data_IF_719903745528
#
_entry.id   IF_719903745528
#
_cell.length_a   1.000
_cell.length_b   1.000
_cell.length_c   1.000
_cell.angle_alpha   90.00
_cell.angle_beta   90.00
_cell.angle_gamma   90.00
#
_symmetry.space_group_name_H-M   'P 1'
#
loop_
_entity.id
_entity.type
_entity.pdbx_description
1 polymer ?
#
# COMPACT_ATOMS: atom_id res chain seq x y z
N UNK A 1 16.46 -10.99 -0.56
CA UNK A 1 15.08 -10.45 -0.64
C UNK A 1 14.07 -11.56 -0.31
N UNK A 2 13.34 -12.10 -1.29
CA UNK A 2 12.43 -13.24 -1.14
C UNK A 2 12.23 -13.87 -2.51
N UNK A 3 12.09 -15.19 -2.57
CA UNK A 3 11.95 -15.98 -3.80
C UNK A 3 10.54 -15.88 -4.41
N UNK A 4 9.79 -14.84 -4.07
CA UNK A 4 8.37 -14.64 -4.37
C UNK A 4 8.11 -14.28 -5.86
N UNK A 5 8.97 -14.74 -6.77
CA UNK A 5 8.91 -14.56 -8.22
C UNK A 5 7.71 -15.33 -8.83
N UNK A 6 6.49 -14.87 -8.57
CA UNK A 6 5.26 -15.55 -9.02
C UNK A 6 5.19 -15.72 -10.54
N UNK A 7 5.77 -14.76 -11.27
CA UNK A 7 5.87 -14.63 -12.72
C UNK A 7 6.67 -13.34 -12.96
N UNK A 8 7.43 -13.25 -14.04
CA UNK A 8 8.32 -12.12 -14.32
C UNK A 8 7.55 -10.82 -14.61
N UNK A 9 6.24 -10.89 -14.88
CA UNK A 9 5.38 -9.74 -15.16
C UNK A 9 5.56 -8.63 -14.14
N UNK A 10 5.58 -8.94 -12.85
CA UNK A 10 5.63 -7.89 -11.83
C UNK A 10 7.03 -7.30 -11.73
N UNK A 11 8.08 -8.11 -11.88
CA UNK A 11 9.46 -7.62 -11.92
C UNK A 11 9.60 -6.61 -13.06
N UNK A 12 9.05 -6.95 -14.23
CA UNK A 12 9.08 -6.10 -15.41
C UNK A 12 8.33 -4.80 -15.12
N UNK A 13 7.09 -4.87 -14.59
CA UNK A 13 6.30 -3.68 -14.27
C UNK A 13 7.01 -2.77 -13.28
N UNK A 14 7.57 -3.36 -12.20
CA UNK A 14 8.30 -2.63 -11.19
C UNK A 14 9.41 -1.84 -11.90
N UNK A 15 10.31 -2.53 -12.59
CA UNK A 15 11.52 -1.93 -13.13
C UNK A 15 11.24 -0.94 -14.27
N UNK A 16 10.23 -1.20 -15.11
CA UNK A 16 10.02 -0.45 -16.36
C UNK A 16 8.83 0.52 -16.31
N UNK A 17 8.11 0.59 -15.18
CA UNK A 17 6.97 1.49 -15.03
C UNK A 17 6.87 2.11 -13.64
N UNK A 18 7.03 1.33 -12.57
CA UNK A 18 6.79 1.84 -11.21
C UNK A 18 8.00 2.68 -10.75
N UNK A 19 9.22 2.18 -10.92
CA UNK A 19 10.45 2.82 -10.41
C UNK A 19 11.44 3.10 -11.54
N UNK A 20 11.03 3.02 -12.81
CA UNK A 20 11.87 3.31 -13.98
C UNK A 20 12.52 4.70 -13.90
N UNK A 21 11.80 5.69 -13.36
CA UNK A 21 12.27 7.08 -13.25
C UNK A 21 13.15 7.30 -12.02
N UNK A 22 13.18 6.34 -11.09
CA UNK A 22 13.88 6.47 -9.82
C UNK A 22 15.39 6.24 -9.96
N UNK A 23 16.12 6.48 -8.88
CA UNK A 23 17.56 6.27 -8.78
C UNK A 23 17.94 5.90 -7.34
N UNK A 24 17.38 6.60 -6.34
CA UNK A 24 17.68 6.42 -4.93
C UNK A 24 16.38 6.29 -4.14
N UNK A 25 16.47 5.95 -2.87
CA UNK A 25 15.34 5.57 -2.01
C UNK A 25 14.18 6.56 -2.03
N UNK A 26 14.45 7.86 -2.04
CA UNK A 26 13.40 8.88 -2.05
C UNK A 26 12.65 8.83 -3.37
N UNK A 27 13.38 8.66 -4.48
CA UNK A 27 12.80 8.61 -5.82
C UNK A 27 12.05 7.29 -6.01
N UNK A 28 12.52 6.19 -5.41
CA UNK A 28 11.84 4.89 -5.48
C UNK A 28 10.51 4.98 -4.74
N UNK A 29 10.50 5.62 -3.57
CA UNK A 29 9.28 5.86 -2.82
C UNK A 29 8.32 6.72 -3.65
N UNK A 30 8.81 7.78 -4.30
CA UNK A 30 7.98 8.59 -5.18
C UNK A 30 7.47 7.81 -6.39
N UNK A 31 8.26 6.91 -6.97
CA UNK A 31 7.83 6.07 -8.09
C UNK A 31 6.62 5.23 -7.68
N UNK A 32 6.72 4.50 -6.56
CA UNK A 32 5.61 3.74 -6.01
C UNK A 32 4.42 4.65 -5.70
N UNK A 33 4.65 5.79 -5.05
CA UNK A 33 3.61 6.70 -4.64
C UNK A 33 2.82 7.19 -5.85
N UNK A 34 3.50 7.64 -6.92
CA UNK A 34 2.84 8.18 -8.09
C UNK A 34 2.04 7.09 -8.82
N UNK A 35 2.59 5.88 -8.94
CA UNK A 35 1.90 4.77 -9.59
C UNK A 35 0.61 4.43 -8.83
N UNK A 36 0.70 4.30 -7.51
CA UNK A 36 -0.44 3.93 -6.67
C UNK A 36 -1.46 5.07 -6.68
N UNK A 37 -1.02 6.32 -6.57
CA UNK A 37 -1.89 7.49 -6.59
C UNK A 37 -2.66 7.59 -7.91
N UNK A 38 -2.03 7.19 -9.02
CA UNK A 38 -2.67 7.20 -10.34
C UNK A 38 -3.61 6.00 -10.54
N UNK A 39 -3.41 4.92 -9.78
CA UNK A 39 -4.08 3.65 -10.01
C UNK A 39 -5.26 3.41 -9.06
N UNK A 40 -5.08 3.68 -7.76
CA UNK A 40 -6.02 3.30 -6.72
C UNK A 40 -7.30 4.15 -6.84
N UNK A 41 -8.46 3.50 -6.91
CA UNK A 41 -9.77 4.13 -7.02
C UNK A 41 -10.30 4.51 -5.63
N UNK A 42 -9.46 5.08 -4.76
CA UNK A 42 -9.89 5.63 -3.47
C UNK A 42 -10.89 6.80 -3.69
N UNK A 43 -11.75 7.16 -2.71
CA UNK A 43 -11.96 6.47 -1.44
C UNK A 43 -12.58 5.08 -1.64
N UNK A 44 -12.25 4.13 -0.77
CA UNK A 44 -12.79 2.78 -0.83
C UNK A 44 -12.84 2.18 0.58
N UNK A 45 -13.62 1.11 0.79
CA UNK A 45 -13.64 0.40 2.05
C UNK A 45 -12.47 -0.58 2.08
N UNK A 46 -11.87 -0.84 3.25
CA UNK A 46 -10.86 -1.87 3.40
C UNK A 46 -10.82 -2.38 4.82
N UNK A 47 -10.10 -3.47 5.01
CA UNK A 47 -9.76 -3.98 6.34
C UNK A 47 -8.33 -3.55 6.63
N UNK A 48 -8.13 -2.80 7.72
CA UNK A 48 -6.80 -2.50 8.23
C UNK A 48 -6.46 -3.72 9.10
N UNK A 49 -5.64 -4.63 8.57
CA UNK A 49 -5.13 -5.81 9.28
C UNK A 49 -3.86 -5.40 10.03
N UNK A 50 -4.02 -4.59 11.08
CA UNK A 50 -2.88 -3.98 11.77
C UNK A 50 -1.96 -5.06 12.34
N UNK A 51 -0.73 -5.17 11.85
CA UNK A 51 0.30 -6.00 12.46
C UNK A 51 0.55 -5.48 13.88
N UNK A 52 0.56 -6.38 14.86
CA UNK A 52 0.55 -6.02 16.27
C UNK A 52 1.29 -7.03 17.15
N UNK A 53 1.46 -6.67 18.43
CA UNK A 53 1.97 -7.49 19.53
C UNK A 53 3.43 -7.97 19.34
N UNK A 54 4.14 -7.46 18.31
CA UNK A 54 5.49 -7.87 17.93
C UNK A 54 5.59 -9.40 17.74
N UNK A 55 4.49 -10.04 17.37
CA UNK A 55 4.39 -11.48 17.10
C UNK A 55 3.67 -11.72 15.76
N UNK A 56 3.56 -10.68 14.94
CA UNK A 56 2.75 -10.64 13.72
C UNK A 56 1.29 -11.05 14.01
N UNK A 57 0.76 -10.63 15.16
CA UNK A 57 -0.66 -10.74 15.43
C UNK A 57 -1.37 -9.75 14.49
N UNK A 58 -2.61 -10.02 14.10
CA UNK A 58 -3.37 -9.18 13.17
C UNK A 58 -4.57 -8.69 13.95
N UNK A 59 -4.49 -7.44 14.39
CA UNK A 59 -5.61 -6.71 14.98
C UNK A 59 -6.34 -6.10 13.79
N UNK A 60 -7.28 -6.85 13.21
CA UNK A 60 -8.08 -6.32 12.12
C UNK A 60 -9.00 -5.19 12.63
N UNK A 61 -9.32 -4.27 11.73
CA UNK A 61 -10.19 -3.11 11.97
C UNK A 61 -10.84 -2.82 10.62
N UNK A 62 -12.12 -2.45 10.60
CA UNK A 62 -12.83 -2.22 9.35
C UNK A 62 -12.85 -0.72 9.12
N UNK A 63 -12.36 -0.26 7.96
CA UNK A 63 -12.11 1.16 7.71
C UNK A 63 -12.61 1.57 6.33
N UNK A 64 -12.78 2.88 6.16
CA UNK A 64 -13.02 3.52 4.88
C UNK A 64 -11.78 4.34 4.60
N UNK A 65 -11.00 3.97 3.58
CA UNK A 65 -9.84 4.76 3.16
C UNK A 65 -10.35 6.01 2.44
N UNK A 66 -9.67 7.14 2.64
CA UNK A 66 -10.05 8.42 2.03
C UNK A 66 -9.13 8.74 0.86
N UNK A 67 -7.90 8.21 0.85
CA UNK A 67 -6.89 8.49 -0.14
C UNK A 67 -5.53 8.11 0.43
N UNK A 68 -4.50 8.17 -0.41
CA UNK A 68 -3.12 8.05 0.06
C UNK A 68 -2.79 9.23 0.97
N UNK A 69 -1.85 9.02 1.90
CA UNK A 69 -1.27 10.09 2.69
C UNK A 69 -0.52 11.08 1.79
N UNK A 70 -0.16 12.28 2.29
CA UNK A 70 0.68 13.23 1.56
C UNK A 70 1.99 12.60 1.05
N UNK A 71 2.58 13.21 0.02
CA UNK A 71 3.89 12.82 -0.49
C UNK A 71 4.98 12.85 0.58
N UNK A 72 4.87 13.74 1.58
CA UNK A 72 5.82 13.82 2.69
C UNK A 72 5.83 12.55 3.54
N UNK A 73 4.68 11.90 3.65
CA UNK A 73 4.56 10.59 4.30
C UNK A 73 4.99 9.52 3.32
N UNK A 74 4.56 9.62 2.05
CA UNK A 74 4.82 8.61 1.03
C UNK A 74 6.29 8.56 0.56
N UNK A 75 7.16 9.38 1.14
CA UNK A 75 8.61 9.30 0.98
C UNK A 75 9.21 8.26 1.93
N UNK A 76 8.46 7.84 2.95
CA UNK A 76 8.97 7.01 4.05
C UNK A 76 8.40 5.61 3.98
N UNK A 77 7.14 5.45 3.58
CA UNK A 77 6.49 4.17 3.32
C UNK A 77 5.20 4.47 2.54
N UNK A 78 4.49 3.48 2.00
CA UNK A 78 3.17 3.73 1.42
C UNK A 78 2.15 3.79 2.56
N UNK A 79 1.37 4.85 2.62
CA UNK A 79 0.37 5.08 3.67
C UNK A 79 -0.91 5.63 3.06
N UNK A 80 -2.01 5.47 3.80
CA UNK A 80 -3.36 5.86 3.41
C UNK A 80 -4.04 6.46 4.63
N UNK A 81 -4.84 7.50 4.41
CA UNK A 81 -5.71 8.05 5.43
C UNK A 81 -6.95 7.16 5.47
N UNK A 82 -7.40 6.81 6.67
CA UNK A 82 -8.49 5.86 6.87
C UNK A 82 -9.42 6.34 7.99
N UNK A 83 -10.70 6.03 7.92
CA UNK A 83 -11.69 6.36 8.94
C UNK A 83 -12.18 5.04 9.51
N UNK A 84 -12.10 4.88 10.83
CA UNK A 84 -12.45 3.64 11.51
C UNK A 84 -13.96 3.52 11.63
N UNK A 85 -14.58 2.75 10.74
CA UNK A 85 -16.03 2.56 10.68
C UNK A 85 -16.53 1.93 11.99
N UNK A 86 -15.68 1.18 12.70
CA UNK A 86 -16.02 0.43 13.90
C UNK A 86 -15.57 1.13 15.19
N UNK A 87 -15.11 2.39 15.12
CA UNK A 87 -14.53 3.07 16.28
C UNK A 87 -14.69 4.59 16.27
N UNK A 88 -14.94 5.23 15.12
CA UNK A 88 -15.14 6.68 15.02
C UNK A 88 -16.25 6.98 14.02
N UNK A 89 -16.09 6.52 12.78
CA UNK A 89 -16.92 6.86 11.61
C UNK A 89 -17.13 8.38 11.42
N UNK A 90 -16.27 9.21 12.03
CA UNK A 90 -16.41 10.67 12.11
C UNK A 90 -15.05 11.35 12.35
N UNK A 91 -13.95 10.59 12.27
CA UNK A 91 -12.57 11.06 12.47
C UNK A 91 -11.66 10.15 11.64
N UNK A 92 -10.41 10.57 11.41
CA UNK A 92 -9.49 9.95 10.46
C UNK A 92 -8.15 9.67 11.15
N UNK A 93 -7.55 8.55 10.75
CA UNK A 93 -6.24 8.06 11.14
C UNK A 93 -5.40 7.86 9.87
N UNK A 94 -4.19 7.35 10.02
CA UNK A 94 -3.31 6.95 8.91
C UNK A 94 -2.85 5.52 9.17
N UNK A 95 -2.80 4.71 8.11
CA UNK A 95 -2.41 3.31 8.13
C UNK A 95 -1.37 3.07 7.03
N UNK A 96 -0.53 2.07 7.20
CA UNK A 96 0.36 1.60 6.15
C UNK A 96 -0.52 0.91 5.12
N UNK A 97 -0.28 1.16 3.83
CA UNK A 97 -0.90 0.38 2.77
C UNK A 97 -0.51 -1.09 2.92
N UNK A 98 0.68 -1.35 3.49
CA UNK A 98 1.21 -2.66 3.81
C UNK A 98 0.35 -3.45 4.82
N UNK A 99 -0.57 -2.77 5.52
CA UNK A 99 -1.42 -3.34 6.56
C UNK A 99 -2.89 -3.24 6.12
N UNK A 100 -3.17 -2.88 4.87
CA UNK A 100 -4.52 -2.71 4.35
C UNK A 100 -4.79 -3.82 3.35
N UNK A 101 -6.06 -4.23 3.33
CA UNK A 101 -6.63 -5.17 2.39
C UNK A 101 -7.92 -4.52 1.90
N UNK A 102 -7.92 -4.02 0.66
CA UNK A 102 -9.08 -3.30 0.13
C UNK A 102 -10.24 -4.27 -0.10
N UNK A 103 -11.45 -3.74 0.01
CA UNK A 103 -12.70 -4.49 -0.11
C UNK A 103 -13.49 -3.89 -1.29
N UNK A 104 -13.98 -4.76 -2.17
CA UNK A 104 -14.87 -4.44 -3.29
C UNK A 104 -14.35 -3.29 -4.18
N UNK A 105 -13.03 -3.26 -4.42
CA UNK A 105 -12.41 -2.30 -5.32
C UNK A 105 -12.33 -2.85 -6.74
N UNK A 106 -11.89 -2.01 -7.68
CA UNK A 106 -11.62 -2.42 -9.05
C UNK A 106 -10.39 -3.33 -9.10
N UNK A 107 -10.26 -4.04 -10.22
CA UNK A 107 -9.11 -4.89 -10.54
C UNK A 107 -7.83 -4.09 -10.55
N UNK A 108 -7.84 -2.85 -11.06
CA UNK A 108 -6.63 -2.04 -11.16
C UNK A 108 -6.15 -1.60 -9.77
N UNK A 109 -7.09 -1.33 -8.85
CA UNK A 109 -6.79 -0.99 -7.46
C UNK A 109 -6.25 -2.22 -6.75
N UNK A 110 -6.92 -3.38 -6.90
CA UNK A 110 -6.47 -4.63 -6.30
C UNK A 110 -5.08 -4.99 -6.83
N UNK A 111 -4.82 -4.76 -8.11
CA UNK A 111 -3.53 -5.01 -8.74
C UNK A 111 -2.42 -4.24 -8.06
N UNK A 112 -2.59 -2.92 -7.86
CA UNK A 112 -1.59 -2.10 -7.20
C UNK A 112 -1.30 -2.60 -5.78
N UNK A 113 -2.35 -3.01 -5.06
CA UNK A 113 -2.23 -3.53 -3.70
C UNK A 113 -1.47 -4.86 -3.73
N UNK A 114 -1.88 -5.81 -4.58
CA UNK A 114 -1.21 -7.10 -4.70
C UNK A 114 0.26 -6.90 -5.05
N UNK A 115 0.55 -6.04 -6.02
CA UNK A 115 1.91 -5.75 -6.48
C UNK A 115 2.77 -5.23 -5.32
N UNK A 116 2.19 -4.36 -4.49
CA UNK A 116 2.83 -3.83 -3.29
C UNK A 116 3.06 -4.92 -2.25
N UNK A 117 2.15 -5.90 -2.11
CA UNK A 117 2.31 -6.98 -1.15
C UNK A 117 3.47 -7.92 -1.53
N UNK A 118 3.79 -8.09 -2.83
CA UNK A 118 5.00 -8.80 -3.21
C UNK A 118 6.23 -8.00 -2.78
N UNK A 119 6.24 -6.68 -3.00
CA UNK A 119 7.34 -5.82 -2.56
C UNK A 119 7.49 -5.85 -1.03
N UNK A 120 6.39 -5.92 -0.27
CA UNK A 120 6.41 -6.07 1.18
C UNK A 120 7.08 -7.39 1.56
N UNK A 121 6.67 -8.50 0.92
CA UNK A 121 7.26 -9.81 1.15
C UNK A 121 8.76 -9.83 0.80
N UNK A 122 9.17 -9.11 -0.25
CA UNK A 122 10.56 -8.98 -0.69
C UNK A 122 11.46 -8.31 0.35
N UNK A 123 10.93 -7.61 1.37
CA UNK A 123 11.76 -6.83 2.27
C UNK A 123 12.30 -5.57 1.59
N UNK A 124 11.50 -4.99 0.68
CA UNK A 124 11.66 -3.68 0.04
C UNK A 124 12.94 -3.53 -0.80
N UNK A 125 13.00 -2.40 -1.54
CA UNK A 125 14.21 -1.94 -2.25
C UNK A 125 14.44 -0.44 -2.05
N UNK A 126 13.69 0.21 -1.15
CA UNK A 126 13.93 1.56 -0.67
C UNK A 126 13.85 1.54 0.86
#
# INVERSE_FOLDING_TARGET
>A
MASVERDETREHRIETEIIVDAEDKEERAMGWYYYLDDTLEFPFMGKWKKKSRKTSTIEEKTVEVLGMAPDDECLKDMYVEVADIGGKDDDVYTAKLSDIEAIDVDDDTQEAIADWLYWLARGYKF
#
